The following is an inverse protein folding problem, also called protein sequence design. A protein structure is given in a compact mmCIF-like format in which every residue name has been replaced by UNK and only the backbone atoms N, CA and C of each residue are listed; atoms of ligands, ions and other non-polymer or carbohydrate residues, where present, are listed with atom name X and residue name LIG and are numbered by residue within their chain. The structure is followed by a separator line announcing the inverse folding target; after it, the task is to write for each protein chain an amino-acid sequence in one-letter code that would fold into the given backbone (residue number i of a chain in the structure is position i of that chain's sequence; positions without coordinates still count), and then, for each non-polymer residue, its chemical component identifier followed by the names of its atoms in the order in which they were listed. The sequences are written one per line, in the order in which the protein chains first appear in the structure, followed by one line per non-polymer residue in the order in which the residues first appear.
data_IF_277180393442
#
_entry.id   IF_277180393442
#
_cell.length_a   1.000
_cell.length_b   1.000
_cell.length_c   1.000
_cell.angle_alpha   90.00
_cell.angle_beta   90.00
_cell.angle_gamma   90.00
#
_symmetry.space_group_name_H-M   'P 1'
#
loop_
_entity.id
_entity.type
_entity.pdbx_description
1 polymer ?
#
# COMPACT_ATOMS: atom_id res chain seq x y z
N UNK A 1 21.28 5.82 10.21
CA UNK A 1 20.28 5.48 11.33
C UNK A 1 19.92 5.49 12.28
N UNK A 2 18.90 5.55 12.63
CA UNK A 2 17.85 5.96 14.50
C UNK A 2 18.28 4.48 15.10
N UNK A 3 19.00 4.30 16.03
CA UNK A 3 19.29 3.44 16.18
C UNK A 3 18.36 3.39 17.89
N UNK A 4 16.80 4.03 17.17
CA UNK A 4 15.28 3.79 18.08
C UNK A 4 14.99 2.18 18.30
N UNK A 5 15.10 1.87 19.70
CA UNK A 5 14.58 0.50 19.91
C UNK A 5 13.11 0.17 20.05
N UNK A 6 12.61 -0.07 18.99
CA UNK A 6 10.78 -0.61 19.17
C UNK A 6 10.18 -1.60 19.73
N UNK A 7 8.99 -1.34 20.84
CA UNK A 7 8.80 -2.54 21.45
C UNK A 7 7.61 -3.08 20.53
N UNK A 8 7.50 -4.42 20.22
CA UNK A 8 6.40 -4.81 19.73
C UNK A 8 5.36 -4.72 20.61
N UNK A 9 4.14 -4.86 19.69
CA UNK A 9 2.49 -5.37 20.16
C UNK A 9 1.55 -6.53 19.72
N UNK A 10 1.97 -7.32 19.41
CA UNK A 10 1.29 -8.21 18.99
C UNK A 10 -0.29 -8.89 19.24
N UNK A 11 -0.06 -8.12 19.79
CA UNK A 11 -1.50 -8.32 21.03
C UNK A 11 -2.92 -7.84 20.93
N UNK A 12 -2.17 -6.48 19.63
CA UNK A 12 -3.44 -5.29 19.19
C UNK A 12 -4.24 -5.97 18.31
N UNK A 13 -5.11 -6.27 18.46
CA UNK A 13 -6.52 -6.89 17.91
C UNK A 13 -6.69 -6.18 16.51
N UNK A 14 -6.41 -4.78 16.38
CA UNK A 14 -6.48 -3.58 15.46
C UNK A 14 -5.63 -3.45 14.36
N UNK A 15 -5.16 -5.13 13.65
CA UNK A 15 -4.35 -5.00 12.61
C UNK A 15 -5.23 -4.41 11.51
N UNK A 16 -4.51 -4.82 10.19
CA UNK A 16 -5.79 -4.22 9.21
C UNK A 16 -6.18 -5.16 8.73
N UNK A 17 -7.71 -4.83 8.58
CA UNK A 17 -8.74 -5.63 7.77
C UNK A 17 -8.52 -6.22 6.82
N UNK A 18 -8.51 -7.67 6.32
CA UNK A 18 -8.16 -7.63 4.91
C UNK A 18 -9.56 -7.17 4.55
N UNK A 19 -9.16 -6.85 2.98
CA UNK A 19 -10.50 -6.40 2.08
C UNK A 19 -10.93 -4.71 2.56
N UNK A 20 -10.56 -4.56 3.65
CA UNK A 20 -10.54 -3.10 3.76
C UNK A 20 -10.92 -1.63 2.95
N UNK A 21 -11.31 -0.51 2.75
CA UNK A 21 -10.88 0.51 1.60
C UNK A 21 -9.82 0.92 1.84
N UNK A 22 -9.55 1.36 0.32
CA UNK A 22 -8.18 1.91 -0.03
C UNK A 22 -8.02 3.33 0.75
N UNK A 23 -7.18 3.81 1.29
CA UNK A 23 -7.34 5.31 2.57
C UNK A 23 -6.21 5.72 1.53
N UNK A 24 -6.46 6.94 0.96
CA UNK A 24 -5.82 8.12 0.27
C UNK A 24 -5.84 9.36 0.81
N UNK A 25 -4.76 9.78 1.63
CA UNK A 25 -4.76 11.30 2.37
C UNK A 25 -3.78 12.16 1.36
N UNK A 26 -4.82 13.08 0.94
CA UNK A 26 -3.84 14.00 0.02
C UNK A 26 -3.51 15.16 0.92
N UNK A 27 -1.98 15.93 1.32
CA UNK A 27 -1.98 16.78 2.08
C UNK A 27 -1.51 18.08 1.51
N UNK A 28 -1.70 19.00 2.11
CA UNK A 28 -1.50 20.62 1.68
C UNK A 28 -1.20 21.51 3.14
N UNK A 29 -0.83 22.29 2.23
CA UNK A 29 -0.12 23.70 3.29
C UNK A 29 -1.39 24.43 3.34
N UNK A 30 -2.19 25.13 2.34
CA UNK A 30 -2.63 26.03 2.55
C UNK A 30 -4.12 25.00 2.75
N UNK A 31 -5.75 25.45 2.72
CA UNK A 31 -7.13 25.01 2.61
C UNK A 31 -7.23 25.32 0.93
N UNK A 32 -7.56 23.89 0.38
CA UNK A 32 -7.87 23.22 -1.25
C UNK A 32 -9.41 23.43 -0.93
N UNK A 33 -10.13 23.98 -2.14
CA UNK A 33 -11.38 23.72 -2.02
C UNK A 33 -11.28 22.47 -2.87
N UNK A 34 -12.81 21.99 -3.29
CA UNK A 34 -13.30 20.74 -3.87
C UNK A 34 -13.58 21.77 -5.44
N UNK A 35 -13.01 20.39 -5.94
CA UNK A 35 -13.19 20.87 -7.80
C UNK A 35 -14.76 20.98 -8.10
N UNK A 36 -14.97 21.53 -9.02
CA UNK A 36 -16.40 21.67 -9.75
C UNK A 36 -16.85 20.62 -10.25
N UNK A 37 -18.13 19.63 -10.01
CA UNK A 37 -18.50 18.69 -9.98
C UNK A 37 -18.75 18.31 -11.52
N UNK A 38 -18.29 19.44 -12.72
CA UNK A 38 -17.99 18.87 -13.97
C UNK A 38 -16.56 18.32 -14.20
N UNK A 39 -16.00 18.94 -13.68
CA UNK A 39 -14.12 18.93 -13.35
C UNK A 39 -13.82 17.68 -12.95
N UNK A 40 -14.84 17.12 -11.46
CA UNK A 40 -14.43 15.55 -11.13
C UNK A 40 -14.71 14.88 -11.68
N UNK A 41 -15.79 15.15 -12.40
CA UNK A 41 -16.72 13.97 -13.70
C UNK A 41 -15.76 13.94 -14.71
N UNK A 42 -15.41 14.76 -15.44
CA UNK A 42 -14.37 14.83 -16.94
C UNK A 42 -12.93 14.39 -16.04
N UNK A 43 -12.93 14.19 -14.74
CA UNK A 43 -11.54 13.53 -14.43
C UNK A 43 -11.40 12.44 -14.40
N UNK A 44 -12.37 12.15 -13.78
CA UNK A 44 -12.91 10.54 -12.91
C UNK A 44 -13.26 9.76 -14.13
N UNK A 45 -13.99 10.14 -15.06
CA UNK A 45 -14.32 9.50 -16.04
C UNK A 45 -12.58 9.27 -16.94
N UNK A 46 -12.39 10.09 -17.32
CA UNK A 46 -11.00 9.90 -18.18
C UNK A 46 -10.39 8.61 -18.02
N UNK A 47 -10.09 8.59 -16.47
CA UNK A 47 -8.49 7.60 -16.10
C UNK A 47 -9.46 6.44 -15.56
N UNK A 48 -11.42 6.23 -14.72
CA UNK A 48 -11.51 5.32 -14.86
C UNK A 48 -12.83 4.37 -15.55
N UNK A 49 -12.89 5.11 -16.59
CA UNK A 49 -13.85 4.78 -17.44
C UNK A 49 -15.67 5.47 -17.40
N UNK A 50 -16.23 4.60 -17.55
CA UNK A 50 -17.71 5.40 -17.49
C UNK A 50 -18.13 5.22 -15.54
N UNK A 51 -18.66 6.61 -15.69
CA UNK A 51 -18.67 6.79 -14.17
C UNK A 51 -20.37 7.67 -13.90
N UNK A 52 -20.77 7.44 -12.39
CA UNK A 52 -21.91 8.16 -12.50
C UNK A 52 -21.40 9.12 -11.21
N UNK A 53 -21.64 10.56 -11.06
CA UNK A 53 -21.73 10.98 -10.01
C UNK A 53 -23.38 11.11 -8.86
N UNK A 54 -23.08 10.30 -8.09
CA UNK A 54 -24.27 9.87 -7.49
C UNK A 54 -24.36 10.99 -6.00
N UNK A 55 -23.34 11.42 -5.58
CA UNK A 55 -22.95 12.56 -4.34
C UNK A 55 -22.10 13.78 -5.04
N UNK A 56 -22.43 14.93 -4.73
CA UNK A 56 -21.70 16.55 -4.69
C UNK A 56 -22.38 16.83 -4.01
N UNK A 57 -21.96 17.39 -2.83
CA UNK A 57 -21.84 18.36 -2.12
C UNK A 57 -20.88 18.98 -1.28
N UNK A 58 -21.40 19.91 -0.42
CA UNK A 58 -20.36 20.65 0.73
C UNK A 58 -19.32 19.62 1.55
N UNK A 59 -19.60 18.67 1.63
CA UNK A 59 -19.20 17.60 2.48
C UNK A 59 -18.29 16.60 1.61
N UNK A 60 -18.51 16.33 0.09
CA UNK A 60 -17.93 15.08 -0.24
C UNK A 60 -18.40 14.92 -1.71
N UNK A 61 -17.61 14.36 -2.27
CA UNK A 61 -18.17 13.91 -3.78
C UNK A 61 -17.83 12.24 -4.13
N UNK A 62 -18.93 11.57 -4.55
CA UNK A 62 -19.17 10.04 -4.71
C UNK A 62 -19.34 10.06 -5.82
N UNK A 63 -18.60 8.85 -6.69
CA UNK A 63 -18.86 8.44 -7.93
C UNK A 63 -19.03 6.51 -8.17
N UNK A 64 -20.06 6.34 -8.50
CA UNK A 64 -19.88 4.72 -8.74
C UNK A 64 -19.30 4.50 -9.98
N UNK A 65 -18.37 3.74 -10.18
CA UNK A 65 -17.81 2.76 -11.56
C UNK A 65 -18.05 2.07 -11.96
N UNK A 66 -19.22 2.54 -13.28
CA UNK A 66 -20.16 1.70 -13.94
C UNK A 66 -19.61 0.19 -14.42
N UNK A 67 -18.29 0.30 -14.65
CA UNK A 67 -17.84 -0.69 -15.20
C UNK A 67 -17.20 -2.11 -14.32
N UNK A 68 -17.20 -1.56 -13.04
CA UNK A 68 -16.40 -2.41 -12.15
C UNK A 68 -17.26 -2.73 -10.96
N UNK A 69 -18.27 -3.98 -11.23
CA UNK A 69 -19.45 -4.38 -10.18
C UNK A 69 -19.20 -5.23 -9.84
N UNK A 70 -18.97 -4.68 -8.22
CA UNK A 70 -18.97 -5.38 -6.88
C UNK A 70 -19.95 -6.97 -6.85
N UNK A 71 -19.85 -7.88 -6.77
CA UNK A 71 -21.12 -9.06 -6.21
C UNK A 71 -21.26 -10.02 -4.49
N UNK A 72 -22.09 -9.18 -4.10
CA UNK A 72 -22.54 -9.64 -3.15
C UNK A 72 -23.85 -10.53 -2.83
N UNK A 73 -23.96 -11.14 -1.77
CA UNK A 73 -25.22 -12.07 -1.66
C UNK A 73 -26.91 -11.73 -1.91
N UNK A 74 -26.39 -9.98 -1.60
CA UNK A 74 -28.44 -9.33 -1.89
C UNK A 74 -28.32 -9.04 -3.41
N UNK A 75 -27.04 -8.63 -4.09
CA UNK A 75 -27.18 -8.21 -5.27
C UNK A 75 -26.00 -7.59 -6.10
N UNK A 76 -25.94 -7.41 -7.27
CA UNK A 76 -24.99 -6.67 -7.73
C UNK A 76 -25.06 -4.68 -8.09
N UNK A 77 -23.52 -4.56 -7.25
CA UNK A 77 -23.69 -2.85 -7.89
C UNK A 77 -22.02 -2.12 -8.06
N UNK A 78 -22.16 -1.21 -8.33
CA UNK A 78 -21.13 -0.55 -9.19
C UNK A 78 -19.89 -0.48 -7.56
N UNK A 79 -19.01 -0.54 -7.39
CA UNK A 79 -17.78 0.46 -6.35
C UNK A 79 -18.40 1.97 -6.42
N UNK A 80 -17.40 2.34 -5.54
CA UNK A 80 -17.99 3.90 -5.43
C UNK A 80 -16.47 3.95 -5.00
N UNK A 81 -16.22 5.59 -5.38
CA UNK A 81 -14.99 6.37 -5.15
C UNK A 81 -15.76 7.34 -4.59
N UNK A 82 -14.96 7.70 -3.18
CA UNK A 82 -15.33 9.01 -2.11
C UNK A 82 -14.38 9.85 -2.58
N UNK A 83 -14.34 11.58 -2.31
CA UNK A 83 -13.21 12.25 -2.42
C UNK A 83 -14.13 13.20 -0.91
N UNK A 84 -13.51 13.24 0.20
CA UNK A 84 -14.15 14.13 1.44
C UNK A 84 -13.93 15.36 0.88
N UNK A 85 -14.31 16.41 1.33
CA UNK A 85 -13.96 17.80 1.83
C UNK A 85 -12.95 18.24 2.09
N UNK A 86 -12.07 18.91 2.16
CA UNK A 86 -10.62 19.43 2.93
C UNK A 86 -10.90 19.58 4.15
N UNK A 87 -10.08 19.24 4.56
CA UNK A 87 -10.62 19.10 6.27
C UNK A 87 -8.98 19.30 6.87
N UNK A 88 -8.87 19.56 7.89
CA UNK A 88 -7.63 20.31 9.42
C UNK A 88 -6.77 18.52 9.39
N UNK A 89 -5.62 18.62 8.71
CA UNK A 89 -4.49 17.88 9.12
C UNK A 89 -4.18 17.91 9.97
N UNK A 90 -4.15 16.92 11.21
CA UNK A 90 -4.02 17.22 12.93
C UNK A 90 -2.32 16.55 12.82
N UNK A 91 -1.65 15.92 11.86
CA UNK A 91 -0.26 15.41 12.30
C UNK A 91 -0.13 14.98 13.27
N UNK A 92 -1.07 13.78 14.06
CA UNK A 92 -1.37 12.94 14.83
C UNK A 92 -1.24 11.17 14.43
N UNK A 93 -0.55 10.66 15.23
CA UNK A 93 -0.36 9.47 14.57
C UNK A 93 0.34 8.90 14.07
N UNK A 94 1.26 9.25 13.56
CA UNK A 94 2.58 9.23 13.03
C UNK A 94 3.69 9.00 14.11
N UNK A 95 3.83 8.02 14.68
CA UNK A 95 4.81 7.04 15.43
C UNK A 95 6.32 7.41 14.48
N UNK A 96 7.50 7.33 15.37
CA UNK A 96 8.35 7.39 15.03
C UNK A 96 9.24 5.80 14.60
N UNK A 97 8.30 4.47 14.54
CA UNK A 97 8.47 3.29 14.30
C UNK A 97 7.81 3.90 12.84
N UNK A 98 6.31 3.93 12.13
CA UNK A 98 5.71 4.21 10.93
C UNK A 98 6.60 5.11 10.47
N UNK A 99 6.90 6.52 10.77
CA UNK A 99 8.35 7.36 10.38
C UNK A 99 9.51 6.98 9.94
N UNK A 100 9.80 5.61 10.59
CA UNK A 100 10.92 4.87 10.24
C UNK A 100 11.02 4.32 9.01
N UNK A 101 9.69 4.17 8.73
CA UNK A 101 9.45 2.96 7.12
C UNK A 101 8.94 3.73 6.03
N UNK A 102 9.32 4.82 5.69
CA UNK A 102 8.92 5.81 5.16
C UNK A 102 10.03 6.55 3.95
N UNK A 103 10.28 5.16 3.51
CA UNK A 103 11.59 5.37 2.57
C UNK A 103 11.70 5.90 1.37
N UNK A 104 10.08 6.19 0.82
CA UNK A 104 9.90 7.02 -0.50
C UNK A 104 9.87 8.51 0.07
N UNK A 105 10.15 8.67 1.35
CA UNK A 105 10.47 10.38 1.46
C UNK A 105 10.62 10.63 2.70
N UNK A 106 12.20 9.82 2.78
CA UNK A 106 12.74 10.04 4.02
C UNK A 106 13.38 11.93 3.91
N UNK A 107 13.43 12.62 3.03
CA UNK A 107 14.28 13.61 3.11
C UNK A 107 13.07 14.92 3.01
N UNK A 108 11.92 14.73 3.08
CA UNK A 108 10.61 15.70 2.92
C UNK A 108 9.51 15.52 4.18
N UNK A 109 9.54 14.04 4.83
CA UNK A 109 8.58 13.70 5.65
C UNK A 109 8.37 14.17 6.59
N UNK A 110 9.12 14.95 7.52
CA UNK A 110 9.55 15.95 8.08
C UNK A 110 8.73 17.37 8.15
N UNK A 111 9.80 17.70 6.74
CA UNK A 111 9.08 19.16 6.24
C UNK A 111 7.30 18.91 6.22
N UNK A 112 7.02 17.99 5.52
CA UNK A 112 5.58 17.58 5.09
C UNK A 112 4.51 17.35 6.35
N UNK A 113 4.81 16.75 7.07
CA UNK A 113 4.04 16.91 8.56
C UNK A 113 4.05 18.05 9.51
N UNK A 114 5.08 18.89 9.40
CA UNK A 114 5.45 20.08 10.07
C UNK A 114 4.49 21.36 9.19
N UNK A 115 4.79 21.33 7.58
CA UNK A 115 4.33 22.50 6.71
C UNK A 115 2.67 21.92 6.62
N UNK A 116 2.38 20.65 6.30
CA UNK A 116 0.91 20.44 5.59
C UNK A 116 -0.24 20.61 6.78
N UNK A 117 -0.93 21.50 6.87
CA UNK A 117 -1.96 21.68 8.07
C UNK A 117 -3.13 21.51 7.23
N UNK A 118 -3.38 21.11 6.33
CA UNK A 118 -4.59 20.29 5.46
C UNK A 118 -5.02 19.37 4.90
N UNK A 119 -5.89 18.29 4.43
CA UNK A 119 -5.70 17.06 3.44
C UNK A 119 -7.43 17.25 3.42
N UNK A 120 -6.88 16.36 2.13
CA UNK A 120 -8.46 15.40 1.78
C UNK A 120 -8.35 14.14 1.54
N UNK A 121 -9.17 13.44 1.92
CA UNK A 121 -9.32 11.94 2.07
C UNK A 121 -10.10 11.44 0.79
N UNK A 122 -9.56 10.88 0.48
CA UNK A 122 -10.01 9.70 -0.92
C UNK A 122 -10.17 8.00 -0.41
N UNK A 123 -11.16 7.27 -0.61
CA UNK A 123 -11.14 6.38 -0.76
C UNK A 123 -12.35 5.48 -1.75
N UNK A 124 -11.78 4.18 -1.98
CA UNK A 124 -12.67 2.86 -2.79
C UNK A 124 -13.50 2.66 -1.38
N UNK A 125 -14.86 2.36 -1.78
CA UNK A 125 -15.83 1.71 -1.14
C UNK A 125 -16.52 0.21 -1.87
N UNK A 126 -16.95 -0.64 -1.05
CA UNK A 126 -17.19 -1.46 -2.08
C UNK A 126 -16.64 -2.88 -3.24
N UNK A 127 -15.21 -1.91 -2.67
CA UNK A 127 -14.59 -3.05 -4.06
C UNK A 127 -13.82 -4.04 -3.39
N UNK A 128 -14.14 -4.68 -2.10
CA UNK A 128 -13.16 -5.82 -1.55
C UNK A 128 -14.21 -6.88 -2.29
N UNK A 129 -15.00 -6.66 -2.73
CA UNK A 129 -15.83 -7.73 -3.83
C UNK A 129 -15.30 -8.24 -5.31
N UNK A 130 -14.94 -7.04 -5.37
CA UNK A 130 -14.07 -7.34 -6.75
C UNK A 130 -12.66 -7.79 -6.64
N UNK A 131 -12.20 -8.96 -7.79
CA UNK A 131 -11.50 -9.37 -7.77
C UNK A 131 -9.44 -9.03 -7.81
N UNK A 132 -8.80 -9.09 -7.19
CA UNK A 132 -7.43 -8.21 -6.43
C UNK A 132 -6.92 -7.59 -7.73
N UNK A 133 -6.65 -8.24 -8.76
CA UNK A 133 -6.02 -7.28 -10.27
C UNK A 133 -7.02 -6.00 -10.85
N UNK A 134 -8.03 -6.54 -10.37
CA UNK A 134 -9.18 -4.89 -11.15
C UNK A 134 -9.22 -3.79 -9.97
N UNK A 135 -9.10 -4.54 -8.55
CA UNK A 135 -9.32 -3.30 -7.59
C UNK A 135 -7.86 -2.82 -7.61
N UNK A 136 -6.89 -3.26 -7.61
CA UNK A 136 -5.37 -2.56 -8.03
C UNK A 136 -5.25 -1.77 -8.92
N UNK A 137 -5.75 -2.15 -10.03
CA UNK A 137 -6.08 -1.15 -11.24
C UNK A 137 -6.57 -0.04 -10.70
N UNK A 138 -8.02 0.01 -10.55
CA UNK A 138 -8.72 0.74 -10.14
C UNK A 138 -8.67 1.97 -9.00
N UNK A 139 -7.78 1.11 -8.06
CA UNK A 139 -7.06 1.95 -6.91
C UNK A 139 -5.98 2.91 -7.50
N UNK A 140 -5.46 2.60 -8.03
CA UNK A 140 -4.44 2.94 -9.16
C UNK A 140 -4.25 4.49 -10.13
N UNK A 141 -5.88 3.81 -10.82
CA UNK A 141 -6.62 4.66 -11.90
C UNK A 141 -7.12 6.18 -11.18
N UNK A 142 -7.43 5.92 -10.00
CA UNK A 142 -8.19 6.60 -8.62
C UNK A 142 -6.81 7.88 -8.37
N UNK A 143 -6.13 6.99 -7.83
CA UNK A 143 -4.46 8.06 -7.67
C UNK A 143 -4.52 8.97 -8.67
N UNK A 144 -3.97 8.29 -9.70
CA UNK A 144 -3.82 9.31 -11.15
C UNK A 144 -4.91 10.29 -11.11
N UNK A 145 -6.20 10.24 -10.90
CA UNK A 145 -7.07 11.14 -11.05
C UNK A 145 -7.44 11.92 -9.77
N UNK A 146 -7.34 11.66 -8.82
CA UNK A 146 -7.17 12.30 -7.50
C UNK A 146 -5.48 13.47 -7.61
N UNK A 147 -4.09 12.79 -8.16
CA UNK A 147 -3.67 13.25 -8.55
C UNK A 147 -3.38 14.77 -9.61
N UNK A 148 -4.20 14.41 -10.65
CA UNK A 148 -4.55 15.44 -11.82
C UNK A 148 -5.44 16.47 -10.97
N UNK A 149 -6.62 16.13 -10.25
CA UNK A 149 -7.71 16.83 -9.69
C UNK A 149 -6.89 17.95 -8.50
N UNK A 150 -6.01 17.77 -7.94
CA UNK A 150 -4.99 18.45 -7.02
C UNK A 150 -3.63 18.61 -7.20
N UNK A 151 -3.53 19.32 -8.47
CA UNK A 151 -2.32 20.03 -8.64
C UNK A 151 -1.45 20.47 -7.75
N UNK A 152 -2.40 21.23 -6.68
CA UNK A 152 -1.56 22.20 -5.02
C UNK A 152 -1.20 21.20 -4.30
N UNK A 153 -0.99 19.83 -4.08
CA UNK A 153 -1.05 18.71 -2.93
C UNK A 153 0.29 19.06 -3.00
N UNK A 154 0.69 18.78 -1.24
CA UNK A 154 2.25 18.67 -1.24
C UNK A 154 2.91 16.93 -1.46
N UNK A 155 1.85 16.36 -1.31
CA UNK A 155 2.32 14.84 -0.58
C UNK A 155 1.10 14.01 -0.53
N UNK A 156 0.99 12.84 -1.30
CA UNK A 156 0.22 11.30 -0.62
C UNK A 156 0.59 10.50 0.67
N UNK A 157 -0.66 9.87 1.49
CA UNK A 157 -0.28 9.34 2.15
C UNK A 157 -1.02 8.09 2.53
N UNK A 158 -0.53 7.15 2.11
CA UNK A 158 -1.52 5.46 2.20
C UNK A 158 -1.35 4.97 3.11
N UNK A 159 -3.08 5.24 4.09
CA UNK A 159 -2.78 4.67 5.53
C UNK A 159 -2.47 3.09 5.56
N UNK A 160 -3.00 2.29 4.26
CA UNK A 160 -3.56 1.13 4.28
C UNK A 160 -1.66 0.37 4.65
N UNK A 161 -0.41 1.26 4.36
CA UNK A 161 0.59 0.52 3.88
C UNK A 161 1.98 1.70 4.52
N UNK A 162 1.11 2.57 4.91
CA UNK A 162 1.86 3.29 5.65
C UNK A 162 3.24 4.23 4.73
N UNK A 163 3.22 4.27 3.61
CA UNK A 163 3.73 5.20 2.73
C UNK A 163 2.98 6.45 2.50
N UNK A 164 4.56 7.54 2.24
CA UNK A 164 4.27 9.04 2.16
C UNK A 164 4.58 9.21 1.15
N UNK A 165 4.42 9.61 0.02
CA UNK A 165 5.41 10.28 -1.05
C UNK A 165 4.92 11.79 -1.48
N UNK A 166 6.05 12.15 -2.37
CA UNK A 166 5.85 13.57 -2.90
C UNK A 166 5.00 13.42 -3.85
N UNK A 167 3.87 14.88 -4.32
CA UNK A 167 3.10 14.48 -5.05
C UNK A 167 3.70 14.80 -6.43
N UNK A 168 4.60 15.33 -6.34
CA UNK A 168 5.60 14.98 -7.22
C UNK A 168 6.16 13.69 -8.35
N UNK A 169 6.71 12.99 -7.10
CA UNK A 169 6.40 11.35 -7.76
C UNK A 169 5.58 10.30 -8.25
N UNK A 170 4.10 11.09 -7.56
CA UNK A 170 2.78 10.22 -7.87
C UNK A 170 2.38 10.60 -9.22
N UNK A 171 2.67 11.71 -10.12
CA UNK A 171 2.45 12.45 -10.99
C UNK A 171 3.64 12.35 -11.99
N UNK A 172 4.49 11.84 -12.18
CA UNK A 172 6.01 11.63 -13.05
C UNK A 172 6.06 10.21 -12.95
N UNK A 173 5.76 9.29 -12.19
CA UNK A 173 5.87 7.92 -12.44
C UNK A 173 5.42 7.23 -13.82
N UNK A 174 6.48 6.46 -14.12
CA UNK A 174 6.37 5.74 -15.87
C UNK A 174 5.96 4.42 -15.81
N UNK A 175 5.39 3.85 -14.19
CA UNK A 175 5.09 2.31 -14.04
C UNK A 175 3.71 2.23 -14.72
N UNK A 176 3.58 0.87 -15.49
CA UNK A 176 2.65 0.71 -15.89
C UNK A 176 1.41 -0.67 -15.20
N UNK A 177 0.25 -0.52 -15.87
CA UNK A 177 -0.62 -2.05 -14.67
C UNK A 177 -0.50 -2.31 -13.59
N UNK A 178 -1.07 -3.62 -12.88
CA UNK A 178 -0.85 -3.72 -11.60
C UNK A 178 0.30 -3.31 -10.88
N UNK A 179 1.50 -2.91 -11.15
CA UNK A 179 2.54 -2.61 -10.34
C UNK A 179 2.58 -1.20 -9.94
N UNK A 180 1.81 -0.35 -10.67
CA UNK A 180 1.11 0.98 -9.76
C UNK A 180 0.70 0.96 -8.52
N UNK A 181 -0.13 -0.34 -8.34
CA UNK A 181 -0.71 -0.64 -6.71
C UNK A 181 0.18 -1.05 -5.72
N UNK A 182 1.48 -1.90 -6.51
CA UNK A 182 2.78 -2.66 -5.85
C UNK A 182 3.37 -1.56 -5.28
N UNK A 183 3.68 -0.64 -6.14
CA UNK A 183 4.38 0.66 -5.85
C UNK A 183 4.07 1.82 -4.72
N UNK A 184 2.57 1.75 -4.43
CA UNK A 184 2.17 2.81 -3.50
C UNK A 184 1.21 2.16 -2.36
N UNK A 185 0.34 1.06 -2.79
CA UNK A 185 -0.10 0.48 -2.12
C UNK A 185 0.72 -0.61 -1.28
N UNK A 186 1.97 -1.08 -1.41
CA UNK A 186 3.08 -1.71 -0.61
C UNK A 186 3.81 -1.31 -0.14
N UNK A 187 4.29 -1.25 0.91
CA UNK A 187 5.49 -0.73 1.62
C UNK A 187 6.26 -2.34 2.14
N UNK A 188 7.26 -2.40 1.38
CA UNK A 188 8.41 -3.14 2.20
C UNK A 188 9.26 -2.84 3.33
N UNK A 189 8.80 -2.89 4.49
CA UNK A 189 10.13 -2.77 5.73
C UNK A 189 10.61 -3.26 5.89
N UNK A 190 12.03 -2.77 6.75
CA UNK A 190 13.29 -3.31 7.05
C UNK A 190 13.63 -2.80 8.54
N UNK A 191 13.93 -4.20 9.58
CA UNK A 191 14.42 -3.98 10.66
C UNK A 191 15.54 -4.69 10.83
N UNK A 192 16.37 -4.65 11.92
CA UNK A 192 17.22 -5.24 12.84
C UNK A 192 16.93 -5.74 13.68
N UNK A 193 17.02 -7.36 14.51
CA UNK A 193 17.21 -7.77 15.24
C UNK A 193 18.03 -7.43 16.66
N UNK A 194 17.71 -6.58 17.09
CA UNK A 194 18.31 -6.28 18.37
C UNK A 194 19.01 -7.36 19.24
N UNK A 195 20.34 -7.61 19.51
CA UNK A 195 21.58 -8.70 19.99
C UNK A 195 21.70 -10.23 19.12
N UNK A 196 21.59 -8.76 18.04
CA UNK A 196 21.37 -10.34 16.90
C UNK A 196 22.22 -9.75 15.77
N UNK A 197 22.65 -10.47 14.83
CA UNK A 197 23.11 -10.12 13.28
C UNK A 197 22.04 -9.88 12.15
N UNK A 198 20.34 -10.67 12.49
CA UNK A 198 19.98 -10.76 11.88
C UNK A 198 18.92 -9.40 11.73
N UNK A 199 18.24 -9.84 10.79
CA UNK A 199 17.20 -8.95 9.96
C UNK A 199 16.17 -9.36 9.68
N UNK A 200 14.92 -8.36 9.52
CA UNK A 200 13.61 -9.38 9.51
C UNK A 200 12.94 -7.81 8.01
N UNK A 201 12.32 -8.43 6.95
CA UNK A 201 11.90 -7.53 6.03
C UNK A 201 10.30 -8.53 5.82
N UNK A 202 9.73 -7.36 5.63
CA UNK A 202 8.20 -7.61 5.40
C UNK A 202 7.14 -6.80 4.34
N UNK A 203 6.57 -7.09 4.09
CA UNK A 203 5.42 -6.10 3.44
C UNK A 203 4.33 -5.68 4.41
N UNK A 204 4.15 -4.64 3.82
CA UNK A 204 2.26 -4.51 4.42
C UNK A 204 1.70 -3.43 3.26
N UNK A 205 0.25 -4.02 3.22
CA UNK A 205 -0.69 -3.50 2.03
C UNK A 205 -1.17 -4.72 1.34
N UNK A 206 -0.76 -5.51 1.09
CA UNK A 206 -1.59 -6.80 0.27
C UNK A 206 -2.65 -6.79 0.62
N UNK A 207 -3.11 -6.96 1.87
CA UNK A 207 -4.25 -7.51 2.73
C UNK A 207 -5.36 -6.39 2.30
N UNK A 208 -5.28 -5.84 1.75
CA UNK A 208 -5.83 -4.42 1.02
C UNK A 208 -6.96 -5.51 0.21
N UNK A 209 -6.04 -6.48 -0.82
CA UNK A 209 -6.70 -6.91 -1.91
C UNK A 209 -7.12 -8.47 -1.58
N UNK A 210 -7.08 -8.73 0.00
CA UNK A 210 -6.89 -10.04 0.28
C UNK A 210 -6.05 -10.99 0.03
N UNK A 211 -4.74 -10.35 -0.47
CA UNK A 211 -3.49 -11.05 -0.99
C UNK A 211 -2.66 -11.22 0.22
N UNK A 212 -1.92 -11.95 0.74
CA UNK A 212 -0.68 -12.61 1.57
C UNK A 212 0.29 -11.20 1.51
N UNK A 213 0.70 -10.34 2.39
CA UNK A 213 2.54 -10.07 2.75
C UNK A 213 3.44 -11.06 3.07
N UNK A 214 4.38 -10.30 2.45
CA UNK A 214 5.62 -11.55 2.90
C UNK A 214 6.41 -11.22 3.78
N UNK A 215 6.98 -11.88 4.66
CA UNK A 215 8.30 -12.18 5.29
C UNK A 215 8.94 -12.67 4.98
N UNK A 216 10.36 -12.14 5.64
CA UNK A 216 11.55 -12.84 5.53
C UNK A 216 12.82 -12.42 6.73
N UNK A 217 13.12 -13.09 7.12
CA UNK A 217 14.02 -13.39 8.97
C UNK A 217 15.44 -13.82 8.53
N UNK A 218 16.33 -12.79 8.12
CA UNK A 218 17.62 -13.45 7.67
C UNK A 218 18.75 -12.81 8.38
N UNK A 219 19.91 -13.47 7.88
CA UNK A 219 21.13 -12.77 8.11
C UNK A 219 22.24 -12.81 6.55
N UNK A 220 23.59 -12.20 6.73
CA UNK A 220 24.07 -12.41 5.66
C UNK A 220 24.63 -12.47 4.11
N UNK A 221 22.80 -11.80 3.67
CA UNK A 221 22.68 -10.98 2.71
C UNK A 221 22.33 -9.39 2.02
N UNK A 222 22.72 -9.03 1.13
CA UNK A 222 22.32 -7.96 1.01
C UNK A 222 20.95 -7.18 1.43
N UNK A 223 20.23 -6.73 2.14
CA UNK A 223 18.59 -6.30 2.18
C UNK A 223 18.22 -5.79 1.04
N UNK A 224 18.63 -5.21 0.09
CA UNK A 224 18.49 -4.48 -0.98
C UNK A 224 17.95 -5.98 -2.15
N UNK A 225 18.52 -6.55 -2.41
CA UNK A 225 18.47 -8.30 -3.06
C UNK A 225 16.97 -8.64 -2.27
N UNK A 226 17.03 -8.99 -1.09
CA UNK A 226 15.56 -9.17 -0.51
C UNK A 226 14.59 -8.45 -0.59
N UNK A 227 14.85 -6.93 -0.81
CA UNK A 227 13.94 -5.71 -0.93
C UNK A 227 13.03 -6.14 -2.07
N UNK A 228 13.94 -5.92 -3.26
CA UNK A 228 13.84 -6.39 -4.70
C UNK A 228 12.33 -7.31 -4.88
N UNK A 229 13.56 -8.71 -4.15
CA UNK A 229 12.81 -9.65 -4.54
C UNK A 229 11.50 -9.46 -3.91
N UNK A 230 11.21 -9.27 -3.09
CA UNK A 230 9.51 -8.74 -1.92
C UNK A 230 8.83 -7.66 -2.62
N UNK A 231 9.09 -6.91 -3.77
CA UNK A 231 8.36 -6.41 -4.71
C UNK A 231 8.36 -7.27 -5.81
N UNK A 232 8.85 -8.15 -6.24
CA UNK A 232 9.25 -8.89 -7.54
C UNK A 232 7.63 -9.89 -6.83
N UNK A 233 7.99 -10.50 -6.13
CA UNK A 233 7.37 -11.42 -5.40
C UNK A 233 5.61 -11.15 -5.31
N UNK A 234 5.52 -10.06 -4.39
CA UNK A 234 4.57 -9.13 -4.50
C UNK A 234 3.63 -9.18 -5.81
N UNK A 235 4.22 -8.67 -6.87
CA UNK A 235 3.87 -8.23 -8.38
C UNK A 235 3.17 -9.96 -8.80
N UNK A 236 4.22 -10.64 -8.69
CA UNK A 236 3.84 -12.04 -9.31
C UNK A 236 2.60 -12.43 -8.43
N UNK A 237 2.00 -12.46 -7.17
CA UNK A 237 1.12 -12.67 -5.84
C UNK A 237 -0.42 -11.79 -6.74
N UNK A 238 0.02 -10.90 -7.05
CA UNK A 238 -1.11 -9.63 -7.72
C UNK A 238 -1.47 -10.06 -8.84
N UNK A 239 -0.76 -10.62 -9.79
CA UNK A 239 -0.86 -10.67 -11.09
C UNK A 239 -1.32 -12.30 -11.56
N UNK A 240 -1.07 -13.20 -10.54
CA UNK A 240 -1.72 -14.41 -10.59
C UNK A 240 -2.27 -15.21 -9.05
N UNK A 241 -3.45 -14.05 -8.10
CA UNK A 241 -4.48 -14.33 -7.74
C UNK A 241 -3.94 -15.62 -6.39
N UNK A 242 -2.46 -14.99 -6.09
CA UNK A 242 -1.93 -15.84 -5.08
C UNK A 242 -1.99 -16.97 -5.00
N UNK A 243 -0.96 -17.60 -6.62
CA UNK A 243 -1.12 -18.69 -6.47
C UNK A 243 0.14 -19.96 -5.41
N UNK A 244 0.54 -19.03 -4.37
CA UNK A 244 1.96 -19.78 -3.77
C UNK A 244 0.71 -20.72 -2.21
N UNK A 245 1.14 -21.92 -2.41
CA UNK A 245 0.41 -22.93 -1.09
C UNK A 245 1.49 -23.11 -0.59
N UNK A 246 0.75 -23.43 0.79
CA UNK A 246 1.81 -23.94 2.02
C UNK A 246 2.64 -24.67 1.31
N UNK A 247 4.26 -24.47 1.82
CA UNK A 247 5.23 -25.71 1.56
C UNK A 247 5.87 -25.91 -0.10
N UNK A 248 5.50 -25.15 -0.64
CA UNK A 248 5.90 -24.71 -1.95
C UNK A 248 7.21 -23.75 -1.92
N UNK A 249 7.94 -23.32 -3.41
CA UNK A 249 8.84 -22.82 -3.34
C UNK A 249 8.82 -22.14 -4.20
N UNK A 250 9.77 -20.66 -4.28
CA UNK A 250 9.29 -19.63 -5.18
C UNK A 250 11.41 -19.30 -5.63
N UNK A 251 11.68 -18.46 -6.67
CA UNK A 251 13.14 -18.79 -6.89
C UNK A 251 13.75 -17.68 -6.48
N UNK A 252 14.81 -17.83 -5.47
CA UNK A 252 15.77 -17.18 -4.63
C UNK A 252 16.71 -16.02 -5.27
N UNK A 253 17.56 -15.47 -4.69
CA UNK A 253 18.36 -14.51 -5.53
C UNK A 253 20.26 -15.36 -5.38
N UNK A 254 20.82 -14.54 -6.18
CA UNK A 254 22.10 -15.12 -6.43
C UNK A 254 22.36 -14.01 -7.00
N UNK A 255 23.38 -13.22 -6.31
CA UNK A 255 24.29 -12.18 -7.16
C UNK A 255 23.37 -11.00 -7.11
N UNK A 256 22.51 -10.94 -6.42
CA UNK A 256 21.09 -9.39 -6.50
C UNK A 256 20.31 -9.97 -7.89
N UNK A 257 20.34 -10.82 -8.50
CA UNK A 257 19.37 -11.49 -9.69
C UNK A 257 18.75 -12.79 -8.89
N UNK A 258 17.15 -12.78 -9.69
CA UNK A 258 16.30 -13.65 -9.35
C UNK A 258 17.14 -15.35 -10.28
N UNK A 259 16.96 -16.36 -9.37
CA UNK A 259 17.94 -17.29 -9.64
C UNK A 259 16.80 -18.67 -9.63
N UNK A 260 16.21 -19.51 -10.33
CA UNK A 260 15.86 -20.63 -10.54
C UNK A 260 16.54 -21.83 -10.03
N UNK A 261 17.94 -21.66 -9.55
CA UNK A 261 19.12 -22.56 -9.24
C UNK A 261 18.45 -23.02 -7.64
N UNK A 262 18.06 -21.62 -7.20
CA UNK A 262 17.94 -21.41 -5.70
C UNK A 262 16.27 -21.28 -5.36
N UNK A 263 16.13 -22.10 -4.41
CA UNK A 263 14.42 -22.81 -4.41
C UNK A 263 14.51 -22.41 -2.93
N UNK A 264 13.63 -21.28 -2.42
CA UNK A 264 13.41 -20.66 -1.24
C UNK A 264 11.84 -21.29 -0.87
N UNK A 265 12.13 -21.90 0.39
CA UNK A 265 10.59 -22.49 0.84
C UNK A 265 9.79 -21.75 1.49
N UNK A 266 8.14 -21.46 1.14
CA UNK A 266 7.66 -19.99 1.40
C UNK A 266 6.09 -21.15 2.37
N UNK A 267 5.82 -20.37 3.31
CA UNK A 267 5.27 -20.92 4.47
C UNK A 267 4.15 -19.89 4.72
N UNK A 268 2.90 -20.52 5.17
CA UNK A 268 2.33 -19.28 5.68
C UNK A 268 2.34 -19.33 7.52
N UNK A 269 2.29 -18.13 7.82
CA UNK A 269 2.64 -18.46 9.32
C UNK A 269 1.95 -16.50 9.78
N UNK A 270 2.17 -16.55 11.00
CA UNK A 270 1.88 -15.48 11.82
C UNK A 270 2.99 -14.34 11.84
N UNK A 271 2.74 -12.92 11.45
CA UNK A 271 4.02 -11.72 11.37
C UNK A 271 4.53 -11.53 12.28
N UNK A 272 6.00 -11.67 12.19
CA UNK A 272 7.03 -11.30 13.62
C UNK A 272 6.84 -10.05 13.86
N UNK A 273 6.54 -9.12 13.29
CA UNK A 273 6.09 -7.70 13.38
C UNK A 273 4.96 -7.30 13.00
N UNK A 274 4.56 -6.20 14.15
CA UNK A 274 3.45 -5.40 14.23
C UNK A 274 2.72 -4.41 12.84
N UNK A 275 2.13 -4.79 12.13
CA UNK A 275 0.56 -5.10 12.49
C UNK A 275 0.87 -6.61 12.37
N UNK A 276 -0.35 -7.32 13.56
CA UNK A 276 -0.73 -8.63 13.66
C UNK A 276 -1.44 -9.41 12.38
N UNK A 277 -0.88 -10.14 11.54
CA UNK A 277 -1.40 -10.81 10.58
C UNK A 277 -0.87 -11.80 9.78
N UNK A 278 -1.27 -12.57 8.98
CA UNK A 278 -1.25 -14.16 8.24
C UNK A 278 -0.09 -13.32 7.27
N UNK A 279 1.02 -13.97 7.41
CA UNK A 279 2.12 -13.74 6.14
C UNK A 279 2.27 -15.07 5.16
N UNK A 280 3.06 -14.78 3.98
CA UNK A 280 3.65 -16.11 3.62
C UNK A 280 4.93 -15.84 3.48
N UNK A 281 5.91 -16.52 4.60
CA UNK A 281 7.71 -16.73 5.47
C UNK A 281 7.40 -16.92 4.01
N UNK A 282 9.56 -16.63 3.43
CA UNK A 282 9.75 -17.25 2.74
C UNK A 282 11.53 -17.75 3.23
N UNK A 283 11.42 -18.51 3.58
CA UNK A 283 12.58 -19.36 4.08
C UNK A 283 13.61 -19.06 3.23
N UNK A 284 14.70 -18.56 3.38
CA UNK A 284 15.86 -18.32 2.50
C UNK A 284 17.26 -18.78 2.34
N UNK A 285 16.72 -20.29 3.07
CA UNK A 285 17.48 -21.67 3.16
C UNK A 285 18.94 -21.07 4.00
N UNK A 286 20.07 -21.44 3.73
CA UNK A 286 21.35 -21.37 4.55
C UNK A 286 21.26 -19.19 4.91
N UNK A 287 20.84 -18.47 4.09
CA UNK A 287 20.70 -17.25 4.93
C UNK A 287 19.30 -17.27 6.03
N UNK A 288 18.60 -17.84 6.31
CA UNK A 288 17.33 -18.09 7.09
C UNK A 288 17.66 -18.07 8.32
N UNK A 289 17.22 -16.78 9.79
CA UNK A 289 17.15 -16.78 10.76
C UNK A 289 15.80 -17.19 11.71
N UNK A 290 16.41 -17.52 12.60
CA UNK A 290 15.23 -17.86 13.94
C UNK A 290 15.03 -19.27 13.97
N UNK A 291 15.50 -20.30 13.59
CA UNK A 291 16.23 -21.52 14.17
C UNK A 291 14.44 -22.55 13.66
N UNK A 292 13.95 -22.34 12.71
CA UNK A 292 13.24 -22.78 11.68
C UNK A 292 13.64 -24.03 11.06
#
# INVERSE_FOLDING_TARGET
MSNQLFQQNLDDKKGPQPGGPYLIQILFKEPVDMPDKETMTAVIEKHIGSTECFCYDKQMAGFAAQEHIAEFKDGKCPVQLMVMKCDRFKGKGFDAFLMSQMWDCQEDRERIFRECKYQVVATDMLAAALPALERANLDADFLEALAELYPTCEAFYFQNCGKLFLAEDVRSHQIEGSDRFIRFGVNVRFFNIEGTEDMLIDTVGMSTLFLPDLQYHFHNMDPNWVVNHAYNVASYILEHDNPIQDGETIDGVADGQMSREIQWKCQYEDALIQPPREVLDIHMGKYASGGR
#
